data_IF_924560569429
#
_entry.id   IF_924560569429
#
_cell.length_a   1.000
_cell.length_b   1.000
_cell.length_c   1.000
_cell.angle_alpha   90.00
_cell.angle_beta   90.00
_cell.angle_gamma   90.00
#
_symmetry.space_group_name_H-M   'P 1'
#
loop_
_entity.id
_entity.type
_entity.pdbx_description
1 polymer ?
#
# COMPACT_ATOMS: atom_id res chain seq x y z
N UNK A 1 -22.54 -9.31 -8.13
CA UNK A 1 -22.60 -7.83 -8.32
C UNK A 1 -22.47 -7.52 -9.79
N UNK A 2 -22.95 -5.70 -10.14
CA UNK A 2 -22.68 -5.61 -11.56
C UNK A 2 -23.35 -3.93 -11.58
N UNK A 3 -22.31 -2.93 -12.23
CA UNK A 3 -22.57 -1.98 -12.69
C UNK A 3 -23.80 -1.14 -13.34
N UNK A 4 -24.34 -0.25 -12.38
CA UNK A 4 -24.78 0.61 -13.70
C UNK A 4 -24.12 1.51 -14.42
N UNK A 5 -23.21 2.14 -14.36
CA UNK A 5 -22.31 2.91 -15.24
C UNK A 5 -22.16 2.58 -16.34
N UNK A 6 -22.22 3.11 -16.98
CA UNK A 6 -21.86 2.75 -18.53
C UNK A 6 -20.49 2.11 -18.72
N UNK A 7 -19.62 3.54 -18.39
CA UNK A 7 -18.35 4.07 -18.85
C UNK A 7 -17.58 2.53 -17.89
N UNK A 8 -17.74 2.29 -16.80
CA UNK A 8 -17.36 1.52 -16.17
C UNK A 8 -17.32 0.01 -16.61
N UNK A 9 -18.79 -0.49 -16.62
CA UNK A 9 -19.20 -1.90 -17.99
C UNK A 9 -18.46 -2.12 -19.00
N UNK A 10 -18.31 -0.57 -20.17
CA UNK A 10 -17.10 -0.89 -21.29
C UNK A 10 -15.65 -0.63 -21.10
N UNK A 11 -15.60 0.00 -20.29
CA UNK A 11 -14.03 -0.69 -19.92
C UNK A 11 -13.34 -2.31 -19.38
N UNK A 12 -14.66 -2.78 -18.68
CA UNK A 12 -14.69 -4.48 -18.15
C UNK A 12 -14.76 -5.16 -19.55
N UNK A 13 -15.76 -4.58 -20.19
CA UNK A 13 -15.97 -5.66 -21.38
C UNK A 13 -14.62 -5.47 -22.42
N UNK A 14 -14.14 -4.07 -22.33
CA UNK A 14 -12.88 -3.85 -22.92
C UNK A 14 -11.56 -5.25 -22.66
N UNK A 15 -11.60 -5.08 -21.66
CA UNK A 15 -10.83 -5.61 -20.71
C UNK A 15 -10.90 -7.35 -20.74
N UNK A 16 -12.09 -7.60 -20.32
CA UNK A 16 -12.47 -9.21 -21.01
C UNK A 16 -12.40 -9.29 -21.86
N UNK A 17 -12.50 -8.59 -23.27
CA UNK A 17 -11.94 -8.91 -25.22
C UNK A 17 -10.57 -9.11 -24.73
N UNK A 18 -10.27 -8.29 -24.33
CA UNK A 18 -8.42 -8.41 -24.12
C UNK A 18 -7.83 -9.72 -23.78
N UNK A 19 -8.07 -9.77 -22.55
CA UNK A 19 -7.35 -10.93 -21.55
C UNK A 19 -8.05 -12.31 -21.85
N UNK A 20 -9.23 -12.29 -22.51
CA UNK A 20 -10.32 -13.54 -22.38
C UNK A 20 -10.10 -14.30 -21.26
N UNK A 21 -10.81 -13.99 -19.60
CA UNK A 21 -10.46 -14.61 -18.58
C UNK A 21 -11.93 -15.78 -19.00
N UNK A 22 -12.42 -17.19 -18.29
CA UNK A 22 -13.01 -17.84 -18.20
C UNK A 22 -14.29 -17.19 -17.63
N UNK A 23 -14.32 -16.46 -16.62
CA UNK A 23 -15.02 -15.69 -15.50
C UNK A 23 -14.77 -14.38 -15.57
N UNK A 24 -15.95 -13.48 -15.35
CA UNK A 24 -15.73 -12.36 -14.68
C UNK A 24 -16.39 -12.31 -13.36
N UNK A 25 -16.01 -11.87 -12.14
CA UNK A 25 -16.38 -11.56 -10.81
C UNK A 25 -16.23 -10.41 -10.42
N UNK A 26 -17.80 -9.80 -9.80
CA UNK A 26 -17.47 -8.35 -9.46
C UNK A 26 -17.47 -8.45 -7.70
N UNK A 27 -16.31 -8.10 -7.34
CA UNK A 27 -16.07 -8.01 -5.69
C UNK A 27 -16.88 -6.70 -5.10
N UNK A 28 -17.55 -7.15 -4.01
CA UNK A 28 -18.89 -6.81 -3.68
C UNK A 28 -18.13 -6.76 -1.80
N UNK A 29 -16.57 -7.49 -1.63
CA UNK A 29 -16.04 -7.15 -0.30
C UNK A 29 -17.14 -7.65 0.93
N UNK A 30 -18.01 -8.63 0.75
CA UNK A 30 -18.82 -9.50 1.77
C UNK A 30 -17.78 -10.62 2.68
N UNK A 31 -18.20 -10.82 4.22
CA UNK A 31 -17.82 -11.70 4.51
C UNK A 31 -18.04 -13.44 3.85
N UNK A 32 -18.67 -13.22 3.54
CA UNK A 32 -19.23 -14.74 2.80
C UNK A 32 -18.01 -14.62 1.29
N UNK A 33 -17.83 -13.75 0.68
CA UNK A 33 -16.89 -13.75 -0.67
C UNK A 33 -15.62 -14.09 -0.48
N UNK A 34 -14.87 -13.03 0.78
CA UNK A 34 -13.51 -13.15 1.43
C UNK A 34 -13.24 -14.83 2.02
N UNK A 35 -14.54 -15.48 2.62
CA UNK A 35 -14.34 -16.98 2.91
C UNK A 35 -14.55 -17.56 1.80
N UNK A 36 -15.50 -17.67 1.20
CA UNK A 36 -15.26 -18.15 -0.31
C UNK A 36 -13.78 -18.00 -1.14
N UNK A 37 -12.89 -17.23 -0.95
CA UNK A 37 -12.03 -16.71 -1.76
C UNK A 37 -10.65 -17.76 -1.37
N UNK A 38 -11.12 -17.26 0.37
CA UNK A 38 -10.42 -18.25 1.13
C UNK A 38 -10.18 -19.78 0.84
N UNK A 39 -11.20 -19.93 0.70
CA UNK A 39 -11.47 -21.83 0.69
C UNK A 39 -10.66 -22.06 -0.80
N UNK A 40 -10.92 -21.31 -2.13
CA UNK A 40 -10.30 -21.31 -3.55
C UNK A 40 -8.97 -21.35 -3.45
N UNK A 41 -8.45 -20.52 -2.34
CA UNK A 41 -7.34 -20.23 -1.92
C UNK A 41 -6.28 -20.99 -1.24
N UNK A 42 -7.29 -22.28 -0.47
CA UNK A 42 -6.30 -23.06 0.25
C UNK A 42 -6.61 -24.25 -0.34
N UNK A 43 -7.33 -24.45 -1.52
CA UNK A 43 -7.81 -25.46 -2.28
C UNK A 43 -6.67 -25.52 -3.37
N UNK A 44 -6.16 -24.69 -3.67
CA UNK A 44 -5.26 -24.54 -4.80
C UNK A 44 -4.04 -24.33 -4.00
N UNK A 45 -3.71 -24.32 -3.17
CA UNK A 45 -2.23 -24.34 -1.96
C UNK A 45 -1.57 -22.70 -2.26
N UNK A 46 -2.16 -21.53 -2.52
CA UNK A 46 -1.93 -20.43 -3.18
C UNK A 46 -2.06 -19.80 -1.19
N UNK A 47 -2.66 -20.23 -0.58
CA UNK A 47 -2.54 -19.93 1.50
C UNK A 47 -2.90 -21.27 1.67
N UNK A 48 -2.09 -20.85 3.26
CA UNK A 48 -2.15 -22.07 3.86
C UNK A 48 -2.20 -21.32 5.33
N UNK A 49 -3.88 -21.96 5.72
CA UNK A 49 -4.04 -21.74 7.35
C UNK A 49 -3.03 -21.75 8.02
N UNK A 50 -3.09 -20.72 8.90
CA UNK A 50 -2.29 -21.09 10.47
C UNK A 50 -2.88 -21.59 11.31
N UNK A 51 -2.17 -22.11 12.47
CA UNK A 51 -2.73 -22.38 13.87
C UNK A 51 -4.06 -21.57 14.34
N UNK A 52 -5.01 -22.05 13.99
CA UNK A 52 -6.26 -21.84 14.33
C UNK A 52 -6.57 -21.19 15.51
N UNK A 53 -5.64 -22.21 17.11
CA UNK A 53 -5.56 -21.69 18.41
C UNK A 53 -5.11 -20.34 18.46
N UNK A 54 -3.86 -20.18 17.67
CA UNK A 54 -3.27 -18.92 18.21
C UNK A 54 -3.32 -17.91 17.23
N UNK A 55 -3.85 -18.51 16.22
CA UNK A 55 -4.00 -17.32 14.80
C UNK A 55 -4.65 -17.52 14.37
N UNK A 56 -6.29 -17.89 14.34
CA UNK A 56 -7.78 -18.05 14.02
C UNK A 56 -7.81 -17.06 12.87
N UNK A 57 -8.38 -17.58 11.67
CA UNK A 57 -8.13 -16.34 10.66
C UNK A 57 -7.14 -15.94 9.71
N UNK A 58 -5.83 -16.04 9.99
CA UNK A 58 -4.56 -16.32 9.48
C UNK A 58 -4.52 -17.13 8.76
N UNK A 59 -3.73 -16.46 7.64
CA UNK A 59 -3.27 -16.92 6.85
C UNK A 59 -1.58 -16.92 5.85
N UNK A 60 -1.00 -17.95 5.58
CA UNK A 60 0.67 -17.62 4.96
C UNK A 60 0.17 -17.85 3.06
N UNK A 61 0.85 -16.72 2.82
CA UNK A 61 1.13 -16.85 1.29
C UNK A 61 2.65 -17.02 1.26
N UNK A 62 3.11 -17.52 0.13
CA UNK A 62 4.32 -17.75 -0.51
C UNK A 62 4.49 -17.67 -1.96
N UNK A 63 5.03 -16.23 -2.51
CA UNK A 63 5.60 -15.82 -3.53
C UNK A 63 6.72 -16.55 -4.27
N UNK A 64 6.55 -16.40 -5.39
CA UNK A 64 7.50 -16.84 -6.69
C UNK A 64 8.60 -16.36 -6.26
N UNK A 65 9.80 -16.87 -5.82
CA UNK A 65 10.78 -16.38 -5.63
C UNK A 65 11.46 -15.03 -6.02
N UNK A 66 11.38 -15.35 -7.47
CA UNK A 66 12.02 -13.67 -8.02
C UNK A 66 10.81 -12.77 -8.26
N UNK A 67 9.53 -12.83 -7.32
CA UNK A 67 9.07 -11.76 -7.38
C UNK A 67 8.64 -11.89 -5.52
N UNK A 68 9.19 -10.87 -4.93
CA UNK A 68 9.62 -11.17 -3.59
C UNK A 68 9.60 -9.61 -3.07
N UNK A 69 9.43 -8.80 -4.38
CA UNK A 69 10.17 -7.04 -3.46
C UNK A 69 9.67 -6.01 -4.85
N UNK A 70 9.52 -4.79 -4.89
CA UNK A 70 9.08 -3.64 -6.22
C UNK A 70 9.88 -3.89 -6.82
N UNK A 71 9.95 -3.71 -8.34
CA UNK A 71 10.84 -3.45 -8.93
C UNK A 71 11.25 -2.31 -9.45
N UNK A 72 11.84 -1.08 -8.81
CA UNK A 72 11.60 0.49 -9.48
C UNK A 72 12.07 0.47 -10.90
N UNK A 73 13.42 -0.59 -11.41
CA UNK A 73 13.57 -0.34 -12.88
C UNK A 73 12.68 -0.92 -13.93
N UNK A 74 11.97 -1.16 -13.50
CA UNK A 74 10.36 -1.90 -14.65
C UNK A 74 9.39 -0.85 -14.27
N UNK A 75 9.60 0.37 -13.62
CA UNK A 75 8.49 1.07 -12.93
C UNK A 75 8.42 2.08 -13.55
N UNK A 76 7.37 2.37 -14.53
CA UNK A 76 7.74 3.66 -15.36
C UNK A 76 6.13 4.59 -15.31
N UNK A 77 6.54 6.05 -15.78
CA UNK A 77 5.47 7.47 -15.80
C UNK A 77 5.72 7.10 -17.17
N UNK A 78 4.75 6.95 -17.82
CA UNK A 78 4.53 7.30 -18.42
C UNK A 78 3.00 8.78 -19.51
N UNK A 79 3.90 9.92 -19.95
CA UNK A 79 3.66 11.26 -19.82
C UNK A 79 3.56 11.17 -21.36
N UNK A 80 2.85 12.14 -22.39
CA UNK A 80 3.20 12.62 -23.65
C UNK A 80 4.49 13.34 -23.66
N UNK A 81 4.93 14.03 -22.63
CA UNK A 81 5.97 14.76 -22.62
C UNK A 81 6.93 14.43 -21.67
N UNK A 82 8.19 13.76 -22.19
CA UNK A 82 9.23 13.08 -21.11
C UNK A 82 9.04 14.15 -19.96
N UNK A 83 9.74 15.72 -19.73
CA UNK A 83 9.81 16.24 -18.48
C UNK A 83 8.86 16.43 -17.80
N UNK A 84 7.33 15.92 -18.11
CA UNK A 84 6.42 16.12 -17.16
C UNK A 84 6.85 14.62 -16.54
N UNK A 85 7.12 13.73 -16.78
CA UNK A 85 7.60 12.75 -15.49
C UNK A 85 9.00 12.70 -15.10
N UNK A 86 9.68 13.85 -15.33
CA UNK A 86 11.37 14.25 -14.82
C UNK A 86 12.57 13.10 -15.12
N UNK A 87 13.36 13.38 -13.95
CA UNK A 87 14.58 13.26 -14.09
C UNK A 87 14.72 11.72 -13.05
N UNK A 88 13.34 11.62 -12.23
CA UNK A 88 13.54 10.39 -11.07
C UNK A 88 12.70 9.70 -11.46
N UNK A 89 12.37 9.61 -12.54
CA UNK A 89 11.62 8.18 -12.85
C UNK A 89 12.17 7.60 -14.40
N UNK A 90 11.64 6.50 -14.53
CA UNK A 90 11.64 6.14 -15.52
C UNK A 90 10.66 6.24 -16.93
N UNK A 91 11.03 6.69 -17.96
CA UNK A 91 10.14 7.57 -18.81
C UNK A 91 9.78 6.08 -19.78
N UNK A 92 8.33 6.22 -20.33
CA UNK A 92 8.08 5.46 -21.52
C UNK A 92 7.13 6.51 -22.52
N UNK A 93 7.73 6.51 -23.79
CA UNK A 93 6.55 6.74 -24.51
C UNK A 93 5.37 6.06 -24.30
N UNK A 94 3.83 6.89 -24.10
CA UNK A 94 2.48 6.23 -23.31
C UNK A 94 2.31 5.32 -24.74
N UNK A 95 2.18 5.67 -26.45
CA UNK A 95 1.82 5.05 -27.52
C UNK A 95 2.72 3.34 -27.22
N UNK A 96 3.71 4.02 -26.91
CA UNK A 96 4.89 2.46 -26.89
C UNK A 96 4.94 1.39 -25.42
N UNK A 97 4.43 2.06 -24.55
CA UNK A 97 4.14 1.45 -23.29
C UNK A 97 2.80 0.85 -23.43
N UNK A 98 1.81 1.63 -24.17
CA UNK A 98 0.44 1.06 -24.10
C UNK A 98 0.37 -0.81 -25.37
N UNK A 99 1.32 -0.34 -26.36
CA UNK A 99 1.59 -1.01 -27.33
C UNK A 99 2.35 -2.78 -26.74
N UNK A 100 3.34 -2.04 -25.76
CA UNK A 100 3.80 -3.32 -24.91
C UNK A 100 2.95 -3.85 -23.96
N UNK A 101 2.15 -3.08 -23.15
CA UNK A 101 1.14 -3.83 -22.05
C UNK A 101 0.15 -4.42 -23.29
N UNK A 102 -0.44 -4.19 -23.97
CA UNK A 102 -1.65 -4.54 -24.91
C UNK A 102 -1.10 -6.25 -25.09
N UNK A 103 -0.09 -6.52 -25.65
CA UNK A 103 0.76 -7.44 -26.36
C UNK A 103 0.61 -8.58 -25.33
N UNK A 104 1.30 -8.26 -23.84
CA UNK A 104 1.42 -8.75 -22.64
C UNK A 104 0.15 -9.18 -22.35
N UNK A 105 -0.92 -8.30 -21.99
CA UNK A 105 -2.67 -8.82 -21.77
C UNK A 105 -2.89 -9.66 -22.55
N UNK A 106 -2.65 -9.45 -23.47
CA UNK A 106 -3.43 -10.59 -25.15
C UNK A 106 -3.63 -11.89 -24.45
N UNK A 107 -4.90 -12.22 -23.78
CA UNK A 107 -5.36 -13.93 -24.00
C UNK A 107 -4.67 -14.23 -22.29
N UNK A 108 -3.87 -13.54 -21.60
CA UNK A 108 -3.09 -13.88 -20.41
C UNK A 108 -4.40 -14.46 -19.00
N UNK A 109 -5.34 -14.41 -19.51
CA UNK A 109 -5.87 -14.60 -18.01
C UNK A 109 -7.06 -16.16 -18.53
N UNK A 110 -7.03 -16.51 -20.13
CA UNK A 110 -7.30 -17.62 -20.19
C UNK A 110 -7.08 -18.35 -19.16
N UNK A 111 -8.19 -19.23 -18.61
CA UNK A 111 -8.27 -20.30 -17.36
C UNK A 111 -8.87 -19.75 -16.17
N UNK A 112 -8.59 -18.47 -16.12
CA UNK A 112 -8.48 -17.45 -14.83
C UNK A 112 -9.94 -16.92 -14.99
N UNK A 113 -10.40 -16.20 -13.38
CA UNK A 113 -11.21 -15.67 -13.26
C UNK A 113 -10.70 -14.01 -13.44
N UNK A 114 -11.23 -13.30 -14.10
CA UNK A 114 -11.03 -11.92 -13.92
C UNK A 114 -11.87 -10.71 -12.78
N UNK A 115 -11.07 -10.71 -11.80
CA UNK A 115 -11.89 -9.91 -10.94
C UNK A 115 -12.23 -8.73 -11.23
N UNK A 116 -13.31 -8.04 -10.77
CA UNK A 116 -13.38 -6.63 -10.63
C UNK A 116 -13.99 -5.62 -9.33
N UNK A 117 -12.47 -4.85 -8.97
CA UNK A 117 -12.12 -4.91 -7.42
C UNK A 117 -12.34 -3.29 -7.52
N UNK A 118 -14.23 -2.85 -7.24
CA UNK A 118 -14.22 -1.93 -6.85
C UNK A 118 -13.50 -1.28 -5.44
N UNK A 119 -12.80 0.20 -5.35
CA UNK A 119 -12.12 0.73 -4.21
C UNK A 119 -12.21 1.78 -3.55
N UNK A 120 -12.35 2.39 -2.02
CA UNK A 120 -11.96 3.32 -2.36
C UNK A 120 -10.82 4.07 -1.13
N UNK A 121 -10.05 4.93 -1.70
CA UNK A 121 -8.82 5.38 -1.30
C UNK A 121 -9.04 6.54 -0.56
N UNK A 122 -9.58 6.52 1.24
CA UNK A 122 -10.04 7.61 2.19
C UNK A 122 -11.04 6.97 2.46
N UNK A 123 -11.65 7.81 3.66
CA UNK A 123 -12.53 7.54 4.54
C UNK A 123 -13.76 7.78 3.38
N UNK A 124 -15.11 6.85 3.52
CA UNK A 124 -16.03 6.65 2.25
C UNK A 124 -16.38 7.67 1.56
N UNK A 125 -16.45 9.28 2.77
CA UNK A 125 -17.24 10.04 2.23
C UNK A 125 -16.42 11.58 2.54
N UNK A 126 -15.25 11.19 2.29
CA UNK A 126 -14.23 12.22 2.24
C UNK A 126 -14.10 12.95 1.03
N UNK A 127 -14.16 14.32 1.36
CA UNK A 127 -14.22 15.04 -0.17
C UNK A 127 -12.88 14.75 -0.61
N UNK A 128 -12.12 14.34 0.00
CA UNK A 128 -10.20 13.93 -0.34
C UNK A 128 -10.25 12.50 -0.67
N UNK A 129 -10.99 11.77 -0.47
CA UNK A 129 -10.70 10.20 -1.25
C UNK A 129 -10.95 10.07 -2.70
N UNK A 130 -10.32 8.87 -3.12
CA UNK A 130 -10.50 8.95 -5.15
C UNK A 130 -10.75 7.38 -4.50
N UNK A 131 -11.50 6.76 -5.83
CA UNK A 131 -11.97 5.69 -5.87
C UNK A 131 -11.42 5.34 -7.40
N UNK A 132 -10.78 4.16 -7.45
CA UNK A 132 -10.63 3.29 -8.46
C UNK A 132 -10.81 2.20 -8.39
N UNK A 133 -10.97 1.13 -9.57
CA UNK A 133 -11.44 -0.33 -9.93
C UNK A 133 -10.48 -0.92 -10.38
N UNK A 134 -10.28 -1.97 -9.52
CA UNK A 134 -8.74 -3.22 -9.74
C UNK A 134 -9.44 -3.87 -10.67
N UNK A 135 -8.41 -4.37 -12.47
CA UNK A 135 -9.49 -5.70 -12.92
C UNK A 135 -7.63 -6.61 -12.37
N UNK A 136 -7.83 -7.73 -12.02
CA UNK A 136 -7.07 -8.28 -11.82
C UNK A 136 -7.37 -10.00 -11.89
N UNK A 137 -6.18 -10.75 -11.93
CA UNK A 137 -6.70 -12.45 -11.92
C UNK A 137 -6.17 -13.02 -10.91
N UNK A 138 -6.19 -12.66 -9.65
CA UNK A 138 -5.34 -12.58 -8.94
C UNK A 138 -6.22 -12.82 -7.41
N UNK A 139 -6.70 -14.05 -7.30
CA UNK A 139 -7.48 -13.41 -5.62
C UNK A 139 -7.19 -13.61 -4.60
N UNK A 140 -5.52 -13.33 -4.24
CA UNK A 140 -4.85 -13.25 -3.29
C UNK A 140 -4.84 -11.74 -3.39
N UNK A 141 -4.28 -10.68 -4.50
CA UNK A 141 -4.60 -9.49 -4.40
C UNK A 141 -6.01 -8.76 -4.42
N UNK A 142 -7.26 -9.90 -4.68
CA UNK A 142 -8.37 -9.16 -3.93
C UNK A 142 -8.35 -9.15 -2.64
N UNK A 143 -7.99 -10.50 -1.34
CA UNK A 143 -8.09 -10.57 -0.56
C UNK A 143 -7.37 -9.45 0.38
N UNK A 144 -6.05 -9.20 -0.21
CA UNK A 144 -5.27 -8.07 0.52
C UNK A 144 -6.08 -6.54 -0.21
N UNK A 145 -6.43 -5.78 -1.20
CA UNK A 145 -7.12 -5.13 -1.54
C UNK A 145 -8.41 -4.48 -0.87
N UNK A 146 -9.02 -5.49 -0.23
CA UNK A 146 -10.14 -5.80 0.46
C UNK A 146 -9.61 -5.61 2.08
N UNK A 147 -8.44 -5.49 2.62
CA UNK A 147 -8.01 -5.20 3.35
C UNK A 147 -7.25 -3.55 3.85
N UNK A 148 -6.89 -3.59 2.81
CA UNK A 148 -5.53 -2.30 2.20
C UNK A 148 -6.68 -0.90 2.19
N UNK A 149 -7.96 -1.66 0.87
CA UNK A 149 -8.45 -0.16 0.51
C UNK A 149 -10.21 -0.35 1.68
N UNK A 150 -10.84 0.79 0.91
CA UNK A 150 -12.40 0.61 1.27
C UNK A 150 -13.12 -0.24 0.20
N UNK A 151 -13.04 -2.22 0.54
CA UNK A 151 -13.13 -2.06 -1.03
C UNK A 151 -14.51 -3.06 -1.45
N UNK A 152 -15.09 -2.80 -2.17
CA UNK A 152 -16.46 -3.65 -2.53
C UNK A 152 -17.82 -2.40 -3.13
N UNK A 153 -19.27 -3.17 -2.69
CA UNK A 153 -20.59 -2.31 -2.70
C UNK A 153 -20.41 -1.10 -2.79
N UNK A 154 -19.56 -0.19 -1.20
CA UNK A 154 -19.76 0.74 -1.08
C UNK A 154 -18.95 1.94 -1.77
N UNK A 155 -17.70 1.07 -2.21
CA UNK A 155 -16.70 2.12 -3.14
C UNK A 155 -17.64 1.93 -4.53
N UNK A 156 -18.04 0.88 -4.92
CA UNK A 156 -18.91 1.01 -6.21
C UNK A 156 -20.12 1.77 -6.15
N UNK A 157 -21.06 1.93 -5.21
CA UNK A 157 -22.05 2.98 -4.85
C UNK A 157 -21.62 4.44 -5.44
N UNK A 158 -20.41 5.14 -4.74
CA UNK A 158 -19.57 5.85 -5.05
C UNK A 158 -18.98 6.51 -5.87
N UNK A 159 -18.95 5.33 -6.84
CA UNK A 159 -18.19 5.68 -8.21
C UNK A 159 -19.30 5.33 -9.20
N UNK A 160 -20.29 4.85 -9.17
CA UNK A 160 -21.49 4.76 -9.62
C UNK A 160 -22.46 6.73 -9.40
N UNK A 161 -22.86 7.27 -8.25
CA UNK A 161 -23.06 8.38 -7.73
C UNK A 161 -22.19 9.38 -8.64
N UNK A 162 -20.61 9.55 -8.35
CA UNK A 162 -19.99 10.55 -8.93
C UNK A 162 -19.83 10.25 -10.53
N UNK A 163 -19.95 9.27 -11.14
CA UNK A 163 -20.11 9.21 -12.59
C UNK A 163 -21.20 9.50 -13.26
N UNK A 164 -22.29 9.79 -12.87
CA UNK A 164 -23.79 10.00 -12.88
C UNK A 164 -23.66 11.30 -13.00
N UNK A 165 -22.72 12.02 -11.81
CA UNK A 165 -23.20 13.50 -11.56
C UNK A 165 -22.05 13.81 -12.49
N UNK A 166 -20.79 13.75 -13.01
CA UNK A 166 -20.22 14.33 -13.66
C UNK A 166 -20.78 13.79 -15.24
N UNK A 167 -21.27 12.77 -15.80
CA UNK A 167 -22.75 12.98 -16.93
C UNK A 167 -23.21 14.05 -16.71
N UNK A 168 -24.23 14.09 -15.82
CA UNK A 168 -25.22 15.03 -15.65
C UNK A 168 -24.45 16.69 -15.51
N UNK A 169 -22.92 16.72 -15.76
CA UNK A 169 -22.20 18.03 -15.84
C UNK A 169 -21.53 17.91 -17.71
N UNK A 170 -21.96 16.77 -18.53
CA UNK A 170 -21.49 16.74 -19.63
C UNK A 170 -19.95 16.27 -19.85
N UNK A 171 -19.64 15.43 -18.70
CA UNK A 171 -18.25 14.74 -18.61
C UNK A 171 -18.39 13.11 -18.97
N UNK A 172 -17.66 12.79 -19.17
CA UNK A 172 -17.23 10.93 -19.33
C UNK A 172 -17.91 10.33 -18.83
N UNK A 173 -17.76 10.79 -17.38
CA UNK A 173 -18.61 9.80 -16.04
C UNK A 173 -16.95 8.69 -15.84
N UNK A 174 -16.40 8.56 -15.90
CA UNK A 174 -15.28 7.73 -16.05
C UNK A 174 -14.09 8.07 -14.93
N UNK A 175 -14.53 9.41 -14.29
CA UNK A 175 -13.52 9.56 -13.24
C UNK A 175 -12.99 8.79 -12.12
N UNK A 176 -12.84 7.42 -12.37
CA UNK A 176 -12.15 6.59 -10.88
C UNK A 176 -10.81 6.18 -11.85
N UNK A 177 -9.93 5.71 -11.03
CA UNK A 177 -8.75 5.30 -11.66
C UNK A 177 -9.10 3.89 -11.88
N UNK A 178 -8.00 3.45 -12.66
CA UNK A 178 -8.47 2.60 -14.27
C UNK A 178 -6.89 1.39 -13.69
N UNK A 179 -7.09 0.59 -12.81
CA UNK A 179 -5.95 -1.00 -12.53
C UNK A 179 -6.43 -1.79 -13.11
N UNK A 180 -5.43 -2.22 -14.17
CA UNK A 180 -5.16 -3.29 -14.83
C UNK A 180 -4.37 -4.17 -14.45
N UNK A 181 -4.39 -4.99 -13.98
CA UNK A 181 -2.91 -6.06 -13.20
C UNK A 181 -3.45 -7.71 -13.49
N UNK A 182 -1.91 -8.24 -14.11
CA UNK A 182 -1.95 -9.45 -14.15
C UNK A 182 -0.98 -10.34 -13.56
N UNK A 183 -1.25 -11.40 -12.44
CA UNK A 183 0.47 -12.49 -12.29
C UNK A 183 0.81 -12.70 -13.23
N UNK A 184 0.63 -13.25 -14.99
CA UNK A 184 1.04 -13.32 -16.04
C UNK A 184 1.46 -14.80 -15.86
N UNK A 185 3.03 -14.59 -15.96
CA UNK A 185 3.94 -15.97 -15.80
C UNK A 185 4.96 -15.96 -14.77
N UNK A 186 4.49 -14.52 -14.32
CA UNK A 186 5.79 -13.80 -13.55
C UNK A 186 6.85 -14.52 -14.02
N UNK A 187 7.46 -14.39 -14.96
CA UNK A 187 8.82 -14.16 -15.71
C UNK A 187 9.32 -12.70 -15.61
N UNK A 188 10.34 -12.76 -14.82
CA UNK A 188 11.10 -11.37 -14.56
C UNK A 188 11.59 -10.54 -15.37
N UNK A 189 11.80 -11.03 -16.84
CA UNK A 189 11.97 -10.31 -18.10
C UNK A 189 10.81 -9.70 -18.86
N UNK A 190 9.27 -10.18 -18.47
CA UNK A 190 8.08 -9.34 -19.07
C UNK A 190 7.74 -8.55 -18.00
N UNK A 191 7.80 -8.36 -17.11
CA UNK A 191 7.68 -7.38 -15.56
C UNK A 191 7.50 -6.05 -15.83
N UNK A 192 6.23 -5.75 -15.21
CA UNK A 192 6.52 -4.22 -15.86
C UNK A 192 5.29 -3.60 -14.74
N UNK A 193 5.35 -2.52 -14.85
CA UNK A 193 4.35 -1.47 -13.73
C UNK A 193 4.47 0.05 -14.32
N UNK A 194 3.46 0.18 -14.87
CA UNK A 194 3.28 1.48 -15.94
C UNK A 194 1.76 2.25 -15.14
N UNK A 195 2.40 3.78 -15.11
CA UNK A 195 1.52 4.55 -14.86
C UNK A 195 1.27 5.97 -15.91
N UNK A 196 -0.11 5.70 -16.25
CA UNK A 196 -0.21 6.56 -16.96
C UNK A 196 -1.17 8.15 -16.75
N UNK A 197 -0.11 9.06 -16.26
CA UNK A 197 -1.22 9.73 -15.23
C UNK A 197 -2.75 11.04 -15.52
N UNK A 198 -1.80 10.71 -17.33
CA UNK A 198 -2.79 12.11 -17.70
C UNK A 198 -4.32 11.36 -17.97
N UNK A 199 -4.66 10.20 -17.81
CA UNK A 199 -6.02 9.39 -18.26
C UNK A 199 -6.02 8.88 -16.90
N UNK A 200 -5.22 9.02 -15.50
CA UNK A 200 -5.44 8.21 -14.85
C UNK A 200 -5.40 6.15 -14.35
N UNK A 201 -4.97 5.82 -15.42
CA UNK A 201 -4.76 4.57 -15.56
C UNK A 201 -3.64 3.67 -14.98
N UNK A 202 -3.54 2.72 -14.71
CA UNK A 202 -2.33 1.85 -13.84
C UNK A 202 -2.21 0.33 -14.98
N UNK A 203 -0.97 0.18 -14.91
CA UNK A 203 -1.02 -0.88 -16.22
C UNK A 203 0.21 -2.26 -15.39
N UNK A 204 -0.14 -3.28 -14.73
CA UNK A 204 0.85 -3.84 -13.93
C UNK A 204 0.89 -5.57 -14.50
N UNK A 205 2.15 -5.91 -15.12
CA UNK A 205 2.18 -7.54 -15.31
C UNK A 205 3.52 -7.88 -14.63
N UNK A 206 3.48 -9.28 -14.51
CA UNK A 206 4.04 -10.48 -14.02
C UNK A 206 4.59 -10.64 -12.87
N UNK A 207 3.99 -9.53 -11.90
CA UNK A 207 4.29 -9.72 -10.37
C UNK A 207 2.59 -9.82 -9.53
N UNK A 208 2.80 -10.35 -8.66
CA UNK A 208 1.25 -10.86 -7.58
C UNK A 208 2.21 -10.30 -6.52
N UNK A 209 3.27 -10.02 -5.95
CA UNK A 209 3.89 -9.00 -4.56
C UNK A 209 3.57 -7.65 -4.79
N UNK A 210 2.81 -7.58 -3.49
CA UNK A 210 2.75 -6.13 -3.02
C UNK A 210 2.35 -5.17 -4.05
N UNK A 211 3.51 -4.29 -3.41
CA UNK A 211 3.46 -2.73 -4.05
C UNK A 211 3.34 -3.04 -5.73
N UNK A 212 3.12 -3.93 -6.00
CA UNK A 212 3.54 -4.15 -8.00
C UNK A 212 1.62 -4.24 -8.62
N UNK A 213 1.21 -5.08 -7.29
CA UNK A 213 -0.08 -6.04 -7.70
C UNK A 213 -1.30 -5.24 -6.89
N UNK A 214 -0.74 -4.58 -5.49
CA UNK A 214 -1.76 -3.70 -5.05
C UNK A 214 -2.81 -2.50 -5.69
N UNK A 215 -2.68 -2.12 -6.76
CA UNK A 215 -3.13 -0.89 -7.43
C UNK A 215 -3.13 0.01 -6.82
N UNK A 216 -4.26 0.02 -5.60
CA UNK A 216 -4.60 1.12 -5.22
C UNK A 216 -3.81 1.55 -3.78
N UNK A 217 -2.22 1.00 -2.82
CA UNK A 217 -1.32 1.67 -2.23
C UNK A 217 -0.59 2.51 -3.01
N UNK A 218 0.93 1.94 -3.53
CA UNK A 218 1.99 3.26 -4.02
C UNK A 218 1.44 3.31 -5.28
N UNK A 219 0.85 2.70 -6.64
CA UNK A 219 0.39 3.05 -7.82
C UNK A 219 -0.42 4.15 -7.63
N UNK A 220 -1.57 3.49 -7.33
CA UNK A 220 -2.85 4.96 -7.29
C UNK A 220 -2.00 5.97 -6.23
N UNK A 221 -2.20 5.73 -4.54
CA UNK A 221 -2.45 6.60 -3.67
C UNK A 221 -0.96 7.44 -3.57
N UNK A 222 0.37 7.48 -3.94
CA UNK A 222 1.55 8.04 -4.51
C UNK A 222 1.25 8.62 -5.82
N UNK A 223 1.67 7.84 -6.71
CA UNK A 223 1.86 7.82 -7.95
C UNK A 223 1.08 8.67 -8.70
N UNK A 224 -0.03 8.31 -9.55
CA UNK A 224 -1.18 8.77 -9.57
C UNK A 224 -2.07 10.35 -9.04
N UNK A 225 -1.62 9.59 -7.62
CA UNK A 225 -2.13 10.83 -6.43
C UNK A 225 -1.55 11.90 -6.14
N UNK A 226 0.15 11.83 -6.57
CA UNK A 226 0.89 13.21 -6.82
C UNK A 226 0.67 13.88 -8.04
N UNK A 227 0.38 12.84 -8.94
CA UNK A 227 -0.22 13.61 -10.56
C UNK A 227 -0.92 14.75 -10.36
N UNK A 228 -2.07 14.28 -9.41
CA UNK A 228 -3.66 14.58 -9.40
C UNK A 228 -3.75 15.72 -8.52
N UNK A 229 -2.91 15.99 -7.30
CA UNK A 229 -2.34 16.61 -6.50
C UNK A 229 -1.95 17.73 -7.03
N UNK A 230 -0.85 17.73 -7.76
CA UNK A 230 -0.21 18.75 -8.46
C UNK A 230 -1.09 19.78 -9.31
N UNK A 231 -2.21 18.87 -9.75
CA UNK A 231 -3.26 19.65 -10.62
C UNK A 231 -4.20 20.66 -9.95
N UNK A 232 -4.61 19.80 -8.67
CA UNK A 232 -5.63 20.29 -8.09
C UNK A 232 -5.47 21.24 -6.43
N UNK A 233 -4.03 20.99 -6.56
CA UNK A 233 -3.82 22.07 -5.18
C UNK A 233 -3.52 21.56 -4.08
N UNK A 234 -3.24 19.97 -4.00
CA UNK A 234 -3.21 19.36 -2.52
C UNK A 234 -2.03 18.41 -2.43
N UNK A 235 -1.35 17.50 -1.76
CA UNK A 235 -0.89 16.80 -1.42
C UNK A 235 -0.93 15.47 -1.15
N UNK A 236 -0.14 14.65 -2.01
CA UNK A 236 0.26 13.25 -1.75
C UNK A 236 1.38 12.63 -1.14
N UNK A 237 1.53 12.38 0.01
CA UNK A 237 2.62 12.16 0.65
C UNK A 237 3.06 10.99 1.19
N UNK A 238 4.26 9.96 0.82
CA UNK A 238 5.01 8.94 1.89
C UNK A 238 4.87 9.34 3.10
N UNK A 239 3.85 9.83 3.89
CA UNK A 239 4.21 10.08 5.32
C UNK A 239 3.45 9.08 5.92
N UNK A 240 3.70 8.57 7.59
CA UNK A 240 2.66 8.60 8.27
C UNK A 240 1.57 9.76 9.23
N UNK A 241 0.64 9.37 9.50
CA UNK A 241 0.13 10.45 10.05
C UNK A 241 -0.11 9.70 11.55
N UNK A 242 0.21 10.47 12.56
CA UNK A 242 0.32 10.41 14.44
C UNK A 242 -0.35 11.12 15.20
N UNK A 243 -1.32 11.16 15.67
CA UNK A 243 -1.44 12.11 16.99
C UNK A 243 -1.34 11.37 18.46
N UNK A 244 -0.51 12.78 18.81
CA UNK A 244 0.27 12.79 20.09
C UNK A 244 -0.92 13.58 21.10
N UNK A 245 -1.12 13.00 22.06
CA UNK A 245 -1.90 13.67 23.28
C UNK A 245 -1.26 13.87 24.43
N UNK A 246 -1.37 15.14 24.43
CA UNK A 246 -0.06 15.85 26.11
C UNK A 246 -1.16 15.26 27.42
N UNK A 247 -0.66 15.22 28.57
CA UNK A 247 -1.23 15.40 29.79
C UNK A 247 -2.39 15.96 30.10
N UNK A 248 -2.66 16.90 29.11
CA UNK A 248 -3.76 18.11 29.17
C UNK A 248 -4.75 17.62 28.78
N UNK A 249 -4.56 16.79 27.65
CA UNK A 249 -5.75 16.20 26.93
C UNK A 249 -5.67 16.30 25.11
N UNK A 250 -4.47 17.90 24.93
CA UNK A 250 -4.47 18.20 23.94
C UNK A 250 -3.91 16.71 22.81
N UNK A 251 -5.09 17.33 21.40
CA UNK A 251 -3.84 16.45 20.46
C UNK A 251 -3.59 17.03 19.27
N UNK A 252 -2.10 16.40 19.14
CA UNK A 252 -1.44 17.35 18.39
C UNK A 252 -0.94 16.23 16.84
N UNK A 253 -1.30 16.33 15.44
CA UNK A 253 -1.21 15.39 14.79
C UNK A 253 -0.06 16.01 13.97
N UNK A 254 1.11 14.87 13.85
CA UNK A 254 2.13 15.06 13.06
C UNK A 254 2.08 14.32 12.00
N UNK A 255 2.09 14.73 10.61
CA UNK A 255 2.74 13.73 9.81
C UNK A 255 4.23 13.87 9.44
N UNK A 256 4.84 12.51 9.27
CA UNK A 256 6.30 12.22 8.85
C UNK A 256 6.77 11.13 7.50
N UNK A 257 7.81 11.66 7.08
CA UNK A 257 8.34 11.29 5.73
C UNK A 257 9.39 10.78 6.22
N UNK A 258 9.80 9.43 6.22
CA UNK A 258 10.65 8.74 6.30
C UNK A 258 10.92 7.63 5.27
N UNK A 259 12.32 6.95 4.38
CA UNK A 259 12.53 6.18 3.66
C UNK A 259 11.97 4.66 4.22
N UNK A 260 11.67 4.01 3.11
CA UNK A 260 11.43 2.52 3.07
C UNK A 260 12.35 2.05 4.31
N UNK A 261 11.34 1.14 4.92
CA UNK A 261 12.40 1.05 6.69
C UNK A 261 13.59 1.42 7.08
N UNK A 262 12.64 3.00 7.18
CA UNK A 262 12.74 3.51 8.13
C UNK A 262 12.20 4.34 9.64
N UNK A 263 11.79 3.41 9.92
CA UNK A 263 10.81 3.26 10.96
C UNK A 263 9.46 4.21 11.23
N UNK A 264 8.58 4.04 9.73
CA UNK A 264 7.74 4.93 9.84
C UNK A 264 6.58 4.26 10.51
N UNK A 265 6.42 3.08 10.55
CA UNK A 265 5.62 1.82 11.18
C UNK A 265 5.62 2.14 12.93
N UNK A 266 7.12 2.00 13.43
CA UNK A 266 7.04 2.19 14.80
C UNK A 266 7.13 3.16 15.48
N UNK A 267 7.09 4.53 14.22
CA UNK A 267 6.75 5.89 14.99
C UNK A 267 4.79 5.73 15.02
N UNK A 268 4.71 5.35 13.96
CA UNK A 268 2.91 5.81 13.85
C UNK A 268 2.44 5.00 15.07
N UNK A 269 2.63 4.01 15.29
CA UNK A 269 2.22 2.94 16.62
C UNK A 269 3.18 2.94 18.02
N UNK A 270 3.80 4.33 18.33
CA UNK A 270 4.72 4.30 19.18
C UNK A 270 4.35 4.24 20.88
N UNK A 271 4.35 3.47 21.55
CA UNK A 271 4.10 3.68 22.58
C UNK A 271 5.24 4.28 23.94
N UNK A 272 4.81 5.49 24.02
CA UNK A 272 5.26 6.33 25.15
C UNK A 272 6.52 6.05 25.75
N UNK A 273 7.67 6.13 25.72
CA UNK A 273 8.57 5.31 26.83
C UNK A 273 8.26 5.84 28.25
N UNK A 274 8.60 4.81 28.84
CA UNK A 274 7.61 4.79 30.64
C UNK A 274 7.62 5.98 31.23
N UNK A 275 8.80 7.31 30.82
CA UNK A 275 8.92 8.51 31.84
C UNK A 275 7.48 9.28 31.19
N UNK A 276 7.48 9.29 29.70
CA UNK A 276 6.25 9.74 28.83
C UNK A 276 4.89 9.49 29.28
N UNK A 277 4.64 7.82 28.92
CA UNK A 277 3.39 7.09 29.65
C UNK A 277 2.91 7.56 30.99
N UNK A 278 3.66 7.61 32.23
CA UNK A 278 3.63 7.86 33.28
C UNK A 278 2.64 9.63 33.41
N UNK A 279 3.70 10.18 32.55
CA UNK A 279 3.23 11.58 32.55
C UNK A 279 2.08 11.74 32.33
N UNK A 280 1.53 10.93 31.54
CA UNK A 280 -0.52 10.98 30.49
C UNK A 280 0.05 11.24 29.15
N UNK A 281 1.05 11.16 28.86
CA UNK A 281 1.41 11.30 27.16
C UNK A 281 0.42 9.92 26.24
N UNK A 282 -0.35 9.68 25.34
CA UNK A 282 -0.92 8.78 24.70
C UNK A 282 -0.14 9.21 22.70
N UNK A 283 -0.23 7.61 22.42
CA UNK A 283 0.04 8.17 20.94
C UNK A 283 -1.44 7.73 20.01
N UNK A 284 -1.38 8.43 19.47
CA UNK A 284 -3.19 7.37 18.08
C UNK A 284 -2.64 7.54 16.92
N UNK A 285 -2.86 6.36 16.55
CA UNK A 285 -2.21 6.17 14.66
C UNK A 285 -3.70 6.28 14.05
N UNK A 286 -3.44 7.07 13.16
CA UNK A 286 -3.89 7.41 11.88
C UNK A 286 -4.03 6.60 10.58
N UNK A 287 -2.63 6.48 10.49
CA UNK A 287 -2.06 5.55 9.39
C UNK A 287 -0.36 5.87 9.16
N UNK A 288 0.00 4.62 8.66
CA UNK A 288 1.83 4.59 8.65
C UNK A 288 2.68 4.78 7.81
N UNK A 289 1.88 5.33 6.40
CA UNK A 289 2.76 4.95 5.26
C UNK A 289 2.34 6.00 4.25
N UNK A 290 0.49 6.59 3.90
CA UNK A 290 0.81 7.59 3.07
C UNK A 290 -0.62 8.58 3.62
N UNK A 291 -0.10 9.69 3.36
CA UNK A 291 -0.73 11.12 3.58
C UNK A 291 -1.54 11.90 2.86
N UNK A 292 -2.57 12.05 2.54
CA UNK A 292 -3.55 13.17 1.28
C UNK A 292 -3.68 14.47 2.31
N UNK A 293 -2.31 15.25 2.00
CA UNK A 293 -3.20 16.54 2.48
C UNK A 293 -3.67 17.64 1.51
N UNK A 294 -4.65 18.55 2.28
CA UNK A 294 -4.99 19.62 1.24
C UNK A 294 -5.52 21.04 2.14
N UNK A 295 -5.18 22.39 2.01
CA UNK A 295 -5.23 23.37 2.51
C UNK A 295 -6.96 23.28 3.02
N UNK A 296 -8.19 23.48 4.44
CA UNK A 296 -8.65 23.51 4.30
C UNK A 296 -9.59 25.14 4.39
N UNK A 297 -10.88 25.04 4.74
CA UNK A 297 -11.59 26.27 5.05
C UNK A 297 -10.88 27.52 5.80
N UNK A 298 -10.39 27.06 7.25
CA UNK A 298 -9.89 27.29 7.90
C UNK A 298 -8.43 28.25 7.92
N UNK A 299 -7.56 27.79 6.70
CA UNK A 299 -6.30 27.65 6.49
C UNK A 299 -5.17 26.74 7.09
N UNK A 300 -5.72 25.68 7.72
CA UNK A 300 -5.12 24.85 8.34
C UNK A 300 -5.07 23.55 7.33
N UNK A 301 -3.33 22.65 7.72
CA UNK A 301 -3.36 21.57 6.32
C UNK A 301 -4.30 20.35 6.87
N UNK A 302 -5.32 19.44 6.13
CA UNK A 302 -5.48 18.90 6.82
C UNK A 302 -5.42 17.68 5.96
N UNK A 303 -5.50 16.57 6.84
CA UNK A 303 -4.76 15.16 6.15
C UNK A 303 -5.61 13.91 6.26
N UNK A 304 -5.83 13.07 5.52
CA UNK A 304 -6.34 11.86 5.75
C UNK A 304 -5.41 10.90 5.36
N UNK A 305 -5.46 9.82 6.03
CA UNK A 305 -5.10 8.20 5.88
C UNK A 305 -5.62 7.73 4.50
N UNK A 306 -5.22 7.10 3.25
CA UNK A 306 -6.58 6.24 2.01
C UNK A 306 -6.01 5.25 2.29
N UNK A 307 -5.19 4.80 3.18
CA UNK A 307 -5.03 3.19 3.05
C UNK A 307 -6.59 2.62 4.61
N UNK A 308 -6.86 1.37 4.13
CA UNK A 308 -7.68 1.16 5.44
C UNK A 308 -6.97 -0.44 6.39
N UNK A 309 -5.53 -0.65 5.84
CA UNK A 309 -4.82 -1.68 6.37
C UNK A 309 -3.12 -1.24 6.66
N UNK A 310 -2.68 -2.14 7.13
CA UNK A 310 -1.36 -1.74 7.50
C UNK A 310 -0.84 -3.27 6.86
N UNK A 311 0.11 -3.12 5.46
CA UNK A 311 1.30 -3.85 4.95
C UNK A 311 2.85 -3.87 5.32
N UNK A 312 2.97 -4.18 6.36
CA UNK A 312 3.97 -3.75 7.25
C UNK A 312 5.12 -5.16 6.39
N UNK A 313 6.68 -4.36 7.62
CA UNK A 313 7.40 -5.44 7.27
C UNK A 313 7.34 -6.44 7.86
N UNK A 314 7.60 -8.11 8.22
CA UNK A 314 7.95 -8.54 9.34
C UNK A 314 8.77 -8.89 10.11
N UNK A 315 9.89 -8.97 9.22
CA UNK A 315 11.71 -9.08 10.00
C UNK A 315 11.40 -7.42 10.48
N UNK A 316 12.00 -7.49 12.23
CA UNK A 316 12.53 -6.50 12.66
C UNK A 316 11.02 -6.46 13.97
N UNK A 317 10.02 -6.93 13.45
CA UNK A 317 8.88 -6.58 14.32
C UNK A 317 8.76 -7.29 15.59
N UNK A 318 8.98 -6.91 16.89
CA UNK A 318 9.10 -7.85 17.70
C UNK A 318 8.40 -7.42 19.41
N UNK A 319 8.53 -7.98 20.31
CA UNK A 319 8.04 -7.53 21.83
C UNK A 319 8.28 -6.18 22.14
N UNK A 320 9.60 -6.03 21.70
CA UNK A 320 10.86 -4.61 21.97
C UNK A 320 10.57 -3.46 21.15
N UNK A 321 10.23 -3.51 19.70
CA UNK A 321 10.10 -2.74 18.63
C UNK A 321 8.79 -2.18 18.25
N UNK A 322 7.66 -3.03 18.45
CA UNK A 322 7.09 -2.71 18.24
C UNK A 322 5.42 -3.89 18.80
N UNK A 323 5.05 -3.03 20.19
CA UNK A 323 4.15 -4.25 20.53
C UNK A 323 2.60 -4.18 20.21
N UNK A 324 2.36 -2.81 19.54
CA UNK A 324 0.94 -2.62 19.09
C UNK A 324 1.00 -3.07 17.62
N UNK A 325 1.92 -3.42 16.69
CA UNK A 325 1.68 -4.54 15.84
C UNK A 325 1.76 -5.47 15.92
N UNK A 326 2.59 -6.52 16.82
CA UNK A 326 2.67 -7.56 17.24
C UNK A 326 0.58 -7.89 17.87
N UNK A 327 0.34 -6.96 18.56
CA UNK A 327 -0.94 -7.61 19.32
C UNK A 327 -2.34 -7.06 17.99
N UNK A 328 -1.69 -6.87 17.07
CA UNK A 328 -3.20 -6.83 16.33
C UNK A 328 -2.83 -8.13 14.81
N UNK A 329 -1.94 -9.09 15.63
CA UNK A 329 -1.30 -10.25 13.96
C UNK A 329 -2.00 -11.57 14.64
N UNK A 330 -2.54 -11.32 15.53
CA UNK A 330 -3.38 -12.74 16.34
C UNK A 330 -3.98 -13.06 15.09
N UNK A 331 -5.23 -12.62 14.63
CA UNK A 331 -5.87 -13.20 13.85
C UNK A 331 -6.37 -12.17 12.39
N UNK A 332 -6.98 -13.04 11.78
CA UNK A 332 -7.79 -11.69 10.89
C UNK A 332 -6.23 -11.46 9.43
N UNK A 333 -5.10 -11.90 9.88
CA UNK A 333 -3.77 -11.43 8.99
C UNK A 333 -3.53 -11.88 7.69
N UNK A 334 -3.23 -11.94 6.92
CA UNK A 334 -2.60 -12.53 6.13
C UNK A 334 -1.01 -12.21 5.87
N UNK A 335 -0.07 -13.49 6.07
CA UNK A 335 1.36 -13.18 6.59
C UNK A 335 1.92 -13.86 4.75
N UNK A 336 3.24 -13.01 4.26
CA UNK A 336 3.94 -13.27 2.97
C UNK A 336 5.53 -13.11 3.24
N UNK A 337 5.50 -14.70 3.22
CA UNK A 337 6.92 -15.21 2.76
C UNK A 337 7.32 -14.81 4.27
N UNK A 338 6.80 -15.64 5.34
CA UNK A 338 6.89 -15.24 7.03
C UNK A 338 7.19 -16.94 6.56
N UNK A 339 8.33 -17.55 7.60
CA UNK A 339 8.70 -18.82 7.85
C UNK A 339 7.75 -19.04 8.86
N UNK A 340 7.24 -20.75 9.06
CA UNK A 340 6.54 -21.19 10.00
C UNK A 340 7.18 -22.01 11.16
N UNK A 341 6.31 -21.72 12.30
CA UNK A 341 6.96 -23.03 13.57
C UNK A 341 5.98 -24.18 13.37
N UNK A 342 7.20 -25.36 13.97
CA UNK A 342 5.99 -26.85 13.59
C UNK A 342 4.94 -26.64 14.30
N UNK A 343 4.53 -25.82 15.02
CA UNK A 343 2.99 -25.80 15.26
C UNK A 343 2.32 -24.65 14.24
N UNK A 344 2.82 -24.61 13.35
CA UNK A 344 2.22 -23.83 12.04
C UNK A 344 1.76 -22.17 12.29
N UNK A 345 2.89 -21.26 13.38
CA UNK A 345 2.92 -20.23 13.89
C UNK A 345 3.46 -19.41 12.49
N UNK A 346 3.51 -18.24 12.33
CA UNK A 346 4.09 -17.26 11.65
C UNK A 346 5.60 -17.41 12.40
N UNK A 347 6.43 -16.91 11.95
CA UNK A 347 7.65 -16.37 12.45
C UNK A 347 8.79 -16.01 11.56
N UNK A 348 9.84 -15.22 12.22
CA UNK A 348 10.51 -13.90 11.28
C UNK A 348 11.86 -13.57 12.33
N UNK A 349 12.65 -13.94 11.48
CA UNK A 349 13.50 -12.53 12.45
C UNK A 349 13.54 -11.69 13.64
N UNK A 350 13.96 -11.55 14.85
CA UNK A 350 13.51 -10.46 15.65
C UNK A 350 12.18 -10.96 16.72
N UNK A 351 11.41 -11.89 15.96
CA UNK A 351 9.94 -12.58 17.11
C UNK A 351 10.41 -13.14 18.85
N UNK A 352 11.45 -13.73 18.42
CA UNK A 352 12.23 -13.84 19.71
C UNK A 352 11.55 -15.50 20.28
N UNK A 353 9.85 -15.33 20.07
CA UNK A 353 9.27 -16.74 20.19
C UNK A 353 9.12 -18.22 18.94
N UNK A 354 9.35 -18.92 19.52
CA UNK A 354 8.99 -20.55 19.30
C UNK A 354 10.48 -20.59 18.00
N UNK A 355 10.76 -21.66 17.56
CA UNK A 355 11.51 -21.69 16.44
C UNK A 355 11.10 -22.11 14.95
N UNK A 356 11.90 -21.47 13.53
CA UNK A 356 11.10 -21.83 12.58
C UNK A 356 11.59 -22.99 12.11
N UNK A 357 10.62 -23.92 11.48
CA UNK A 357 10.80 -25.54 11.26
C UNK A 357 10.82 -25.43 9.72
N UNK A 358 10.09 -24.40 9.02
CA UNK A 358 9.75 -24.13 7.68
C UNK A 358 9.90 -22.84 6.85
N UNK A 359 11.06 -22.62 6.30
CA UNK A 359 11.36 -21.39 5.46
C UNK A 359 10.30 -20.73 4.91
N UNK A 360 10.21 -19.62 4.09
CA UNK A 360 9.70 -18.85 3.63
C UNK A 360 9.56 -19.60 2.37
N UNK A 361 10.26 -20.26 1.63
CA UNK A 361 10.37 -21.01 0.12
C UNK A 361 9.71 -22.50 0.19
N UNK A 362 9.57 -22.62 1.80
CA UNK A 362 8.55 -24.12 1.81
C UNK A 362 9.32 -25.13 2.23
N UNK A 363 10.59 -24.78 2.71
CA UNK A 363 11.79 -26.03 2.70
C UNK A 363 12.25 -26.41 4.29
N UNK A 364 12.28 -27.15 5.10
CA UNK A 364 12.36 -27.94 6.68
C UNK A 364 13.75 -26.34 6.80
N UNK A 365 13.51 -25.59 8.11
CA UNK A 365 14.23 -24.38 8.19
C UNK A 365 16.13 -25.34 8.45
N UNK A 366 17.10 -24.80 7.40
CA UNK A 366 18.67 -24.63 7.92
C UNK A 366 18.82 -23.37 7.87
N UNK A 367 19.91 -23.37 8.82
CA UNK A 367 20.52 -21.54 8.76
C UNK A 367 21.54 -21.71 8.27
N UNK A 368 21.63 -22.79 7.20
CA UNK A 368 23.20 -22.94 6.15
C UNK A 368 22.26 -22.07 4.92
N UNK A 369 21.11 -22.20 4.50
CA UNK A 369 20.40 -21.82 3.39
C UNK A 369 20.00 -19.83 3.39
N UNK A 370 20.81 -19.42 4.67
CA UNK A 370 20.01 -18.19 4.90
C UNK A 370 18.71 -17.78 5.96
N UNK A 371 18.56 -16.26 6.12
CA UNK A 371 16.94 -15.93 7.02
C UNK A 371 15.81 -17.19 6.32
N UNK A 372 15.07 -17.53 7.73
CA UNK A 372 13.70 -18.29 7.50
C UNK A 372 12.44 -17.75 6.79
N UNK A 373 12.34 -16.49 7.42
CA UNK A 373 11.47 -15.15 6.50
C UNK A 373 12.55 -14.75 5.35
N UNK A 374 11.92 -14.16 4.55
CA UNK A 374 12.06 -13.44 3.49
C UNK A 374 12.47 -11.99 4.26
N UNK A 375 13.53 -11.44 3.69
CA UNK A 375 13.82 -9.72 4.61
C UNK A 375 13.08 -8.84 4.51
N UNK A 376 11.88 -8.92 3.14
CA UNK A 376 10.83 -8.43 3.15
C UNK A 376 9.44 -8.85 3.33
N UNK A 377 9.54 -9.93 3.99
CA UNK A 377 8.56 -10.58 4.28
C UNK A 377 7.48 -9.67 5.19
N UNK A 378 6.20 -9.87 4.77
CA UNK A 378 4.96 -8.82 5.04
C UNK A 378 4.12 -9.08 6.13
N UNK A 379 3.39 -8.70 6.62
CA UNK A 379 1.88 -8.77 6.79
C UNK A 379 1.29 -8.05 6.52
N UNK A 380 -0.50 -8.71 5.69
CA UNK A 380 -1.25 -7.28 6.28
C UNK A 380 -2.43 -7.56 6.84
N UNK A 381 -2.73 -6.21 7.75
CA UNK A 381 -3.91 -6.70 8.58
C UNK A 381 -4.78 -5.51 8.79
N UNK A 382 -6.00 -5.30 9.28
CA UNK A 382 -7.12 -4.15 9.22
C UNK A 382 -6.58 -3.41 10.16
N UNK A 383 -5.94 -2.26 9.71
CA UNK A 383 -5.75 -1.10 10.76
C UNK A 383 -6.39 -0.80 12.04
N UNK A 384 -7.84 -1.18 12.53
CA UNK A 384 -8.86 -1.43 13.41
C UNK A 384 -8.25 -2.35 14.23
N UNK A 385 -7.55 -2.99 14.36
CA UNK A 385 -6.57 -4.17 14.87
C UNK A 385 -5.44 -3.36 15.86
N UNK A 386 -5.18 -2.63 15.59
CA UNK A 386 -4.18 -1.91 16.26
C UNK A 386 -4.58 -1.18 17.18
N UNK A 387 -4.20 -1.59 18.71
CA UNK A 387 -4.20 -1.05 19.69
C UNK A 387 -4.00 0.81 20.15
N UNK A 388 -3.52 1.10 19.13
CA UNK A 388 -3.70 2.71 18.98
C UNK A 388 -4.31 3.44 18.25
N UNK A 389 -4.85 2.66 17.14
CA UNK A 389 -5.63 3.19 16.03
C UNK A 389 -7.29 4.25 16.51
N UNK A 390 -6.89 5.35 15.85
CA UNK A 390 -8.05 6.44 16.42
C UNK A 390 -9.10 5.95 15.75
N UNK A 391 -10.44 6.19 16.33
CA UNK A 391 -11.48 6.21 15.00
C UNK A 391 -11.30 7.72 13.94
N UNK A 392 -10.76 8.79 14.64
CA UNK A 392 -10.19 9.86 13.35
C UNK A 392 -9.75 9.12 12.48
N UNK A 393 -9.59 8.27 12.32
CA UNK A 393 -8.61 7.88 11.20
C UNK A 393 -9.59 8.06 9.50
N UNK A 394 -11.25 7.35 10.23
CA UNK A 394 -12.50 7.79 9.68
C UNK A 394 -13.02 8.84 9.18
N UNK A 395 -12.63 9.98 9.83
CA UNK A 395 -13.53 11.16 9.96
C UNK A 395 -13.14 11.69 8.19
N UNK A 396 -14.44 12.43 7.59
CA UNK A 396 -14.40 12.10 6.41
C UNK A 396 -13.19 13.63 6.21
N UNK A 397 -13.38 14.59 7.15
CA UNK A 397 -12.72 15.38 6.82
C UNK A 397 -11.22 15.67 7.25
N UNK A 398 -10.60 14.57 7.00
CA UNK A 398 -9.17 13.98 8.29
C UNK A 398 -8.70 14.46 9.80
N UNK A 399 -7.58 15.28 9.74
CA UNK A 399 -7.28 15.84 11.00
C UNK A 399 -5.83 16.78 10.65
N UNK A 400 -5.94 17.87 11.59
CA UNK A 400 -5.33 18.78 11.26
C UNK A 400 -3.98 18.52 11.51
N UNK A 401 -3.04 18.89 10.79
CA UNK A 401 -1.88 18.62 11.06
C UNK A 401 -0.74 19.92 11.55
N UNK A 402 -0.33 19.73 12.04
CA UNK A 402 0.43 20.90 13.17
C UNK A 402 2.13 20.68 13.20
N UNK A 403 2.83 19.53 12.67
CA UNK A 403 3.96 19.55 12.23
C UNK A 403 4.16 18.52 11.13
N UNK A 404 5.25 19.26 9.97
CA UNK A 404 5.71 17.44 8.85
C UNK A 404 7.27 17.70 9.60
N UNK A 405 7.61 16.05 9.87
CA UNK A 405 8.89 15.92 10.16
C UNK A 405 9.40 14.85 8.73
N UNK A 406 10.75 15.57 8.44
CA UNK A 406 11.63 14.38 7.71
C UNK A 406 12.83 14.02 8.22
N UNK A 407 12.71 12.00 8.26
CA UNK A 407 13.85 11.92 8.76
C UNK A 407 14.44 10.37 7.81
N UNK A 408 15.95 10.15 8.05
CA UNK A 408 16.43 9.14 7.31
C UNK A 408 17.40 8.54 8.54
N UNK A 409 18.46 7.62 8.09
CA UNK A 409 19.34 6.75 8.21
C UNK A 409 20.69 7.86 8.21
N UNK A 410 21.12 8.21 9.38
CA UNK A 410 22.22 9.12 9.05
C UNK A 410 23.10 8.73 10.28
N UNK A 411 24.65 8.16 10.21
CA UNK A 411 25.06 7.88 11.06
C UNK A 411 26.01 8.92 11.74
N UNK A 412 26.02 10.24 11.47
CA UNK A 412 26.42 11.34 11.49
C UNK A 412 26.05 12.89 10.55
N UNK A 413 26.65 14.07 11.08
CA UNK A 413 26.60 14.82 10.56
C UNK A 413 24.79 15.61 10.98
N UNK A 414 24.10 14.99 11.01
CA UNK A 414 22.53 15.46 11.45
C UNK A 414 22.22 14.90 11.97
N UNK A 415 21.52 16.11 13.09
CA UNK A 415 21.80 16.21 14.65
C UNK A 415 20.60 15.55 14.54
N UNK A 416 19.88 15.02 16.55
CA UNK A 416 18.84 14.23 16.62
C UNK A 416 17.73 14.80 15.93
N UNK A 417 17.31 15.97 16.42
CA UNK A 417 16.10 17.02 15.70
C UNK A 417 16.84 18.57 15.57
N UNK A 418 15.94 18.96 14.46
CA UNK A 418 16.35 20.52 14.31
C UNK A 418 14.53 20.84 13.96
N UNK A 419 14.72 22.56 14.07
CA UNK A 419 13.72 23.24 13.31
C UNK A 419 13.70 23.57 11.80
N UNK A 420 13.00 23.54 10.88
CA UNK A 420 13.39 24.82 9.82
C UNK A 420 12.88 26.36 10.02
N UNK A 421 13.44 27.16 9.57
CA UNK A 421 13.49 28.60 9.80
C UNK A 421 11.97 28.68 9.25
N UNK A 422 11.72 28.44 8.38
CA UNK A 422 10.42 28.55 7.69
C UNK A 422 9.57 28.00 6.60
N UNK A 423 8.56 27.99 6.15
CA UNK A 423 8.29 26.80 5.23
C UNK A 423 9.38 26.70 3.61
N UNK A 424 9.83 27.88 3.59
CA UNK A 424 11.16 27.42 1.78
C UNK A 424 12.24 26.49 2.81
N UNK A 425 12.46 26.99 3.85
CA UNK A 425 13.63 26.67 4.30
C UNK A 425 13.34 24.88 4.78
N UNK A 426 12.25 24.66 5.27
CA UNK A 426 11.51 23.46 5.60
C UNK A 426 11.32 22.15 4.51
N UNK A 427 11.25 23.06 2.78
CA UNK A 427 11.07 22.25 1.46
C UNK A 427 12.61 21.89 1.36
N UNK A 428 13.41 22.99 1.46
CA UNK A 428 14.94 22.71 1.28
C UNK A 428 15.56 21.43 1.49
N UNK A 429 14.77 21.24 3.13
CA UNK A 429 15.32 20.41 4.22
C UNK A 429 14.72 19.00 3.29
N UNK A 430 13.41 18.81 3.74
CA UNK A 430 12.87 17.51 2.67
C UNK A 430 13.62 17.61 1.11
N UNK A 431 13.74 18.28 0.61
CA UNK A 431 14.50 17.85 -0.88
C UNK A 431 15.89 17.48 -0.47
N UNK A 432 16.28 17.66 0.37
CA UNK A 432 17.79 17.24 0.71
C UNK A 432 17.93 16.19 1.39
N UNK A 433 16.75 15.65 1.99
CA UNK A 433 16.54 14.28 2.27
C UNK A 433 17.72 13.37 1.66
N UNK A 434 18.74 12.57 2.99
CA UNK A 434 19.69 11.71 2.75
C UNK A 434 18.97 10.09 3.70
N UNK A 435 19.35 9.35 3.06
CA UNK A 435 19.06 8.26 4.18
C UNK A 435 20.06 7.21 3.26
N UNK A 436 21.02 5.90 4.15
CA UNK A 436 21.16 4.48 4.04
C UNK A 436 19.98 4.17 3.33
N UNK A 437 21.12 3.58 2.26
CA UNK A 437 19.64 2.30 1.28
C UNK A 437 19.45 0.94 2.80
N UNK A 438 18.29 0.22 2.54
CA UNK A 438 17.57 -0.60 3.02
C UNK A 438 17.28 -1.90 2.17
N UNK A 439 17.56 -3.15 2.23
CA UNK A 439 16.57 -4.52 1.36
C UNK A 439 15.43 -4.13 1.01
N UNK A 440 14.71 -2.50 1.59
CA UNK A 440 13.43 -2.66 1.19
C UNK A 440 13.19 -2.33 -1.08
N UNK A 441 14.51 -2.48 -1.43
CA UNK A 441 14.95 -2.09 -2.99
C UNK A 441 16.08 -2.70 -3.02
N UNK A 442 15.88 -3.36 -4.21
CA UNK A 442 16.99 -3.78 -5.02
C UNK A 442 18.51 -2.70 -5.46
N UNK A 443 19.63 -3.42 -4.42
CA UNK A 443 20.64 -2.59 -4.49
C UNK A 443 21.62 -2.81 -3.69
N UNK A 444 23.03 -2.15 -3.35
CA UNK A 444 23.89 -2.16 -2.38
C UNK A 444 23.10 -1.70 -0.75
N UNK A 445 23.44 -2.19 0.26
CA UNK A 445 22.75 -2.10 1.53
C UNK A 445 24.03 -1.15 2.04
N UNK A 446 23.39 -0.05 3.09
CA UNK A 446 24.62 1.04 3.38
C UNK A 446 25.16 2.21 2.67
N UNK A 447 24.69 2.23 1.70
CA UNK A 447 24.96 3.65 0.79
C UNK A 447 24.25 4.67 0.97
N UNK A 448 24.72 6.08 1.40
CA UNK A 448 23.85 6.87 1.14
C UNK A 448 22.97 7.45 0.20
N UNK A 449 22.08 7.44 -0.20
CA UNK A 449 21.47 8.03 -1.52
C UNK A 449 20.53 9.09 -0.87
N UNK A 450 20.33 10.28 -1.94
CA UNK A 450 18.85 11.45 -1.79
C UNK A 450 17.98 10.94 -1.99
N UNK A 451 16.91 10.53 -1.05
CA UNK A 451 15.18 10.17 -1.28
C UNK A 451 14.92 11.73 -0.53
N UNK A 452 14.45 12.49 -1.45
CA UNK A 452 13.72 13.78 -1.44
C UNK A 452 12.61 13.83 -0.56
N UNK A 453 11.90 14.13 0.12
CA UNK A 453 10.81 13.79 1.08
C UNK A 453 10.19 12.62 0.85
N UNK A 454 11.07 11.52 1.20
CA UNK A 454 11.00 9.84 1.10
C UNK A 454 10.21 9.55 -0.11
N UNK A 455 10.10 10.71 -1.47
CA UNK A 455 9.56 9.99 -2.70
C UNK A 455 10.20 9.58 -3.85
N UNK A 456 11.36 9.28 -3.56
CA UNK A 456 11.71 9.02 -4.85
C UNK A 456 11.60 7.82 -5.87
N UNK A 457 11.09 6.99 -5.19
CA UNK A 457 10.76 6.16 -6.33
C UNK A 457 8.84 6.03 -6.36
N UNK A 458 8.39 6.74 -5.81
CA UNK A 458 7.29 7.08 -6.18
C UNK A 458 6.44 8.41 -6.78
#
# INVERSE_FOLDING_TARGET
MSTSLAALAQWVDTVARLTRPDRIHWCDGSDAEIADLRRVMIDSGELIALDPDSHPDCFLHRSHPDDVARVEHLTYVCTRDPEDAGANNNWLAPDVARARMTALFDGCMRGRTLYVVPYCMGPIDSPMARCGVELTDSPYVVANMRIMTRMGRPALDRIEREGREAIARGEPGDGFVKGLHSIGELDPERRFIMHFPEDASIQSYGSGYGGNALLGKKCHALRIAGWQARQEGWLAEHMLIVGIESPDGRIDYIAAAFPSACGKTNLAMLIPPERYRRAGWKVWTVGDDICWMRPGADGRLWAINPESGFFGVAPGTGPDTNPNALAMLDRDAIFTNTAITADNRPWWEGLRQGQPAVDWRGRPHDPANGPAAHPNARFSVSARRCPSWTPHAEDAQGVPISAIVFGGRRPGLVPLVFEARDWQHGVLVGASMASETTAAAAGAVGVVRRDPMAMKPF
#
